data_IF_606706526722
#
_entry.id   IF_606706526722
#
_cell.length_a   1.000
_cell.length_b   1.000
_cell.length_c   1.000
_cell.angle_alpha   90.00
_cell.angle_beta   90.00
_cell.angle_gamma   90.00
#
_symmetry.space_group_name_H-M   'P 1'
#
loop_
_entity.id
_entity.type
_entity.pdbx_description
1 polymer ?
#
# COMPACT_ATOMS: atom_id res chain seq x y z
N UNK A 1 8.32 1.70 -51.08
CA UNK A 1 8.46 2.97 -50.54
C UNK A 1 7.29 2.96 -49.21
N UNK A 2 7.30 2.12 -48.48
CA UNK A 2 6.57 1.69 -47.33
C UNK A 2 7.51 2.27 -45.75
N UNK A 3 7.15 3.18 -45.33
CA UNK A 3 7.22 3.07 -44.11
C UNK A 3 6.46 2.98 -43.14
N UNK A 4 6.57 1.74 -42.51
CA UNK A 4 5.42 1.76 -41.61
C UNK A 4 6.46 1.53 -40.21
N UNK A 5 6.22 2.35 -39.32
CA UNK A 5 5.15 2.14 -38.03
C UNK A 5 6.00 1.20 -37.32
N UNK A 6 7.01 1.74 -36.51
CA UNK A 6 7.51 1.52 -34.93
C UNK A 6 6.31 2.15 -34.30
N UNK A 7 5.58 1.79 -33.79
CA UNK A 7 4.49 2.56 -32.76
C UNK A 7 5.19 2.01 -31.48
N UNK A 8 6.39 1.86 -30.99
CA UNK A 8 6.40 0.97 -29.88
C UNK A 8 5.83 1.09 -28.78
N UNK A 9 5.74 0.23 -27.67
CA UNK A 9 4.66 0.28 -26.44
C UNK A 9 5.73 1.02 -25.65
N UNK A 10 4.84 2.32 -24.84
CA UNK A 10 5.49 3.37 -23.87
C UNK A 10 4.11 3.22 -22.99
N UNK A 11 4.18 1.93 -21.96
CA UNK A 11 3.42 1.90 -21.57
C UNK A 11 3.54 1.20 -20.01
N UNK A 12 4.82 -0.02 -19.83
CA UNK A 12 5.00 -0.83 -19.03
C UNK A 12 6.17 -0.43 -18.25
N UNK A 13 6.61 0.52 -18.18
CA UNK A 13 7.88 1.07 -17.14
C UNK A 13 7.78 2.16 -16.25
N UNK A 14 7.02 2.89 -15.86
CA UNK A 14 6.57 4.01 -15.74
C UNK A 14 6.69 4.70 -14.13
N UNK A 15 6.51 3.44 -13.36
CA UNK A 15 6.46 3.32 -12.33
C UNK A 15 7.23 2.53 -11.17
N UNK A 16 7.82 1.90 -11.76
CA UNK A 16 9.57 1.14 -11.18
C UNK A 16 10.36 1.94 -11.01
N UNK A 17 11.01 1.62 -9.81
CA UNK A 17 12.06 2.70 -9.23
C UNK A 17 13.04 1.89 -9.71
N UNK A 18 14.13 2.78 -9.37
CA UNK A 18 15.62 2.27 -9.82
C UNK A 18 16.22 2.14 -8.34
N UNK A 19 17.31 1.12 -8.66
CA UNK A 19 18.04 0.69 -7.13
C UNK A 19 18.78 2.52 -6.43
N UNK A 20 18.98 3.35 -7.37
CA UNK A 20 19.79 4.43 -7.25
C UNK A 20 19.08 5.82 -6.13
N UNK A 21 17.20 5.23 -6.78
CA UNK A 21 15.97 6.13 -6.10
C UNK A 21 15.20 5.49 -5.48
N UNK A 22 15.88 4.16 -5.02
CA UNK A 22 15.21 3.41 -3.86
C UNK A 22 15.41 3.75 -2.79
N UNK A 23 14.63 4.33 -1.86
CA UNK A 23 15.50 4.53 -0.06
C UNK A 23 14.63 3.75 0.30
N UNK A 24 13.28 2.83 -0.06
CA UNK A 24 12.80 2.49 1.06
C UNK A 24 13.25 0.33 0.70
N UNK A 25 13.23 0.28 -0.35
CA UNK A 25 14.08 -0.87 -0.46
C UNK A 25 15.93 -1.05 0.03
N UNK A 26 16.56 0.10 0.00
CA UNK A 26 17.89 0.10 0.27
C UNK A 26 17.49 -0.06 2.02
N UNK A 27 17.10 0.44 2.33
CA UNK A 27 16.90 0.36 4.36
C UNK A 27 16.23 -0.86 4.71
N UNK A 28 15.33 -1.79 3.65
CA UNK A 28 14.63 -3.19 3.45
C UNK A 28 15.98 -4.30 3.36
N UNK A 29 16.54 -4.52 2.62
CA UNK A 29 18.04 -4.73 1.91
C UNK A 29 19.45 -4.76 2.92
N UNK A 30 19.33 -3.23 3.34
CA UNK A 30 20.76 -3.58 4.37
C UNK A 30 19.99 -4.00 5.96
N UNK A 31 18.83 -3.46 6.13
CA UNK A 31 18.88 -4.48 7.49
C UNK A 31 18.43 -5.48 7.71
N UNK A 32 18.11 -6.30 6.08
CA UNK A 32 18.22 -8.05 5.78
C UNK A 32 19.45 -8.88 5.79
N UNK A 33 20.83 -7.61 5.42
CA UNK A 33 21.65 -8.35 5.76
C UNK A 33 22.93 -8.22 7.08
N UNK A 34 22.50 -7.10 7.32
CA UNK A 34 23.01 -6.82 8.88
C UNK A 34 22.42 -6.61 10.00
N UNK A 35 21.15 -7.11 9.87
CA UNK A 35 20.14 -7.09 11.04
C UNK A 35 20.30 -5.39 11.68
N UNK A 36 20.91 -4.40 10.76
CA UNK A 36 20.74 -3.24 11.30
C UNK A 36 20.26 -2.27 10.10
N UNK A 37 19.86 -0.86 10.48
CA UNK A 37 19.61 0.23 9.46
C UNK A 37 19.10 0.92 10.46
N UNK A 38 19.55 2.53 10.03
CA UNK A 38 19.13 3.56 10.74
C UNK A 38 17.47 3.86 10.10
N UNK A 39 16.62 4.89 10.61
CA UNK A 39 15.50 4.61 10.34
C UNK A 39 15.21 5.44 9.15
N UNK A 40 13.94 4.68 8.12
CA UNK A 40 13.67 5.37 6.92
C UNK A 40 13.02 6.91 7.12
N UNK A 41 13.61 8.33 6.77
CA UNK A 41 13.00 9.29 7.62
C UNK A 41 12.11 9.53 6.04
N UNK A 42 10.81 10.37 6.41
CA UNK A 42 9.63 10.59 5.28
C UNK A 42 9.59 11.79 5.68
N UNK A 43 9.54 12.76 4.77
CA UNK A 43 9.17 14.27 4.57
C UNK A 43 7.90 14.39 3.93
N UNK A 44 7.24 15.98 4.19
CA UNK A 44 5.67 16.10 4.09
C UNK A 44 5.70 17.56 4.09
N UNK A 45 4.99 18.29 3.05
CA UNK A 45 5.76 19.70 3.47
C UNK A 45 3.95 19.90 4.02
N UNK A 46 3.21 18.97 4.52
CA UNK A 46 2.35 19.57 5.92
C UNK A 46 2.43 19.13 7.18
N UNK A 47 3.75 17.94 7.18
CA UNK A 47 3.74 17.49 8.23
C UNK A 47 5.10 17.76 9.01
N UNK A 48 5.99 18.17 10.39
CA UNK A 48 7.21 17.41 10.64
C UNK A 48 7.76 16.22 9.79
N UNK A 49 8.88 15.72 9.83
CA UNK A 49 10.11 15.00 9.47
C UNK A 49 9.34 13.82 10.62
N UNK A 50 8.82 12.76 9.64
CA UNK A 50 9.03 11.38 10.64
C UNK A 50 9.77 10.40 9.90
N UNK A 51 9.39 9.19 10.97
CA UNK A 51 10.87 8.04 10.78
C UNK A 51 10.07 6.65 10.65
N UNK A 52 10.18 6.01 10.05
CA UNK A 52 10.00 4.94 9.94
C UNK A 52 11.03 3.60 10.11
N UNK A 53 10.71 3.02 11.56
CA UNK A 53 12.26 1.70 12.00
C UNK A 53 12.04 0.94 11.30
N UNK A 54 12.85 0.53 10.28
CA UNK A 54 12.77 -0.48 9.38
C UNK A 54 12.95 -1.92 9.92
N UNK A 55 13.03 -2.24 10.96
CA UNK A 55 12.65 -3.10 11.72
C UNK A 55 11.30 -3.54 11.69
N UNK A 56 10.16 -2.38 11.58
CA UNK A 56 8.61 -3.27 11.66
C UNK A 56 8.59 -3.52 10.77
N UNK A 57 9.19 -3.46 9.57
CA UNK A 57 8.84 -4.13 8.30
C UNK A 57 9.18 -5.77 8.05
N UNK A 58 10.34 -6.32 9.34
CA UNK A 58 10.23 -7.49 9.21
C UNK A 58 9.63 -8.50 10.28
N UNK A 59 8.84 -7.61 11.39
CA UNK A 59 7.97 -7.99 12.07
C UNK A 59 7.42 -9.33 11.58
N UNK A 60 7.14 -10.38 12.82
CA UNK A 60 6.27 -11.57 12.90
C UNK A 60 5.03 -11.50 12.62
N UNK A 61 4.02 -12.07 12.55
CA UNK A 61 2.41 -12.55 12.89
C UNK A 61 1.71 -11.67 14.54
N UNK A 62 2.73 -12.38 14.91
CA UNK A 62 2.88 -12.17 16.24
C UNK A 62 2.67 -10.63 17.14
N UNK A 63 4.18 -9.92 16.10
CA UNK A 63 3.92 -8.72 16.70
C UNK A 63 3.29 -7.41 15.76
N UNK A 64 2.57 -7.98 14.86
CA UNK A 64 2.08 -7.19 14.15
C UNK A 64 0.80 -6.18 14.77
N UNK A 65 0.06 -5.46 14.69
CA UNK A 65 -0.97 -4.48 14.95
C UNK A 65 -1.76 -5.50 14.76
N UNK A 66 -3.34 -5.20 15.79
CA UNK A 66 -4.64 -5.89 15.44
C UNK A 66 -5.23 -5.62 14.11
N UNK A 67 -5.15 -4.51 13.34
CA UNK A 67 -5.78 -4.73 12.09
C UNK A 67 -5.01 -5.34 11.42
N UNK A 68 -3.83 -5.63 11.06
CA UNK A 68 -3.13 -6.82 10.18
C UNK A 68 -3.52 -8.07 10.75
N UNK A 69 -3.18 -8.68 11.62
CA UNK A 69 -3.94 -10.20 12.36
C UNK A 69 -4.97 -10.07 11.88
N UNK A 70 -5.74 -9.05 12.01
CA UNK A 70 -7.36 -9.51 11.24
C UNK A 70 -7.22 -9.68 9.84
N UNK A 71 -7.13 -8.85 9.15
CA UNK A 71 -6.37 -8.97 7.67
C UNK A 71 -6.41 -10.30 7.44
N UNK A 72 -5.13 -10.88 8.16
CA UNK A 72 -4.73 -12.01 7.83
C UNK A 72 -5.37 -13.07 7.89
N UNK A 73 -6.33 -12.85 9.17
CA UNK A 73 -6.89 -13.99 9.14
C UNK A 73 -8.35 -13.79 8.65
N UNK A 74 -8.63 -12.67 8.03
CA UNK A 74 -9.91 -13.34 6.44
C UNK A 74 -9.14 -12.97 5.51
N UNK A 75 -8.25 -13.06 4.74
CA UNK A 75 -8.03 -13.86 4.21
C UNK A 75 -8.48 -15.37 3.92
N UNK A 76 -8.66 -15.21 2.00
CA UNK A 76 -8.99 -16.60 1.73
C UNK A 76 -7.96 -16.71 0.35
N UNK A 77 -8.06 -17.70 -0.26
CA UNK A 77 -8.31 -18.51 -1.62
C UNK A 77 -6.79 -17.44 -2.08
N UNK A 78 -6.32 -17.29 -3.45
CA UNK A 78 -5.45 -16.40 -4.27
C UNK A 78 -5.86 -15.64 -3.72
N UNK A 79 -4.45 -14.84 -3.02
CA UNK A 79 -3.99 -13.75 -2.45
C UNK A 79 -2.90 -12.99 -3.74
N UNK A 80 -3.37 -11.79 -3.27
CA UNK A 80 -2.23 -10.87 -3.60
C UNK A 80 -1.90 -9.68 -2.58
N UNK A 81 -0.46 -9.77 -2.31
CA UNK A 81 -0.22 -8.89 -1.30
C UNK A 81 0.77 -7.28 -2.06
N UNK A 82 0.28 -6.49 -1.80
CA UNK A 82 0.00 -5.26 -2.64
C UNK A 82 1.27 -4.66 -1.86
N UNK A 83 2.57 -3.86 -2.54
CA UNK A 83 3.03 -3.13 -1.84
C UNK A 83 3.88 -4.12 -0.64
N UNK A 84 4.04 -5.01 -1.33
CA UNK A 84 4.81 -6.64 0.06
C UNK A 84 5.59 -5.94 1.01
N UNK A 85 6.99 -4.89 0.55
CA UNK A 85 7.94 -4.44 0.88
C UNK A 85 9.25 -5.59 1.72
N UNK A 86 9.32 -5.74 2.91
CA UNK A 86 10.16 -6.72 2.95
C UNK A 86 9.44 -8.60 3.43
N UNK A 87 8.29 -8.53 2.61
CA UNK A 87 7.38 -9.47 3.07
C UNK A 87 7.08 -10.16 3.88
N UNK A 88 6.58 -9.52 5.29
CA UNK A 88 5.81 -10.00 6.79
C UNK A 88 4.80 -10.48 6.67
N UNK A 89 3.88 -9.96 5.98
CA UNK A 89 2.46 -10.08 5.42
C UNK A 89 2.65 -11.48 4.43
N UNK A 90 3.09 -11.83 3.48
CA UNK A 90 3.54 -12.38 2.51
C UNK A 90 4.18 -13.83 3.12
N UNK A 91 4.82 -14.07 3.77
CA UNK A 91 5.42 -15.01 4.71
C UNK A 91 4.66 -15.64 6.14
N UNK A 92 3.91 -14.38 6.43
CA UNK A 92 2.83 -15.12 7.33
C UNK A 92 1.62 -15.97 7.00
N UNK A 93 1.42 -15.60 5.73
CA UNK A 93 0.22 -16.47 4.99
C UNK A 93 1.29 -17.62 3.80
N UNK A 94 2.09 -17.65 3.73
CA UNK A 94 2.44 -18.87 3.11
C UNK A 94 3.18 -19.26 4.11
N UNK A 95 3.29 -19.39 5.49
CA UNK A 95 3.48 -20.33 6.94
C UNK A 95 2.06 -20.91 7.23
N UNK A 96 0.85 -20.04 6.59
CA UNK A 96 -0.56 -20.74 6.87
C UNK A 96 -0.60 -22.15 5.35
N UNK A 97 -0.24 -21.87 4.70
CA UNK A 97 -0.45 -22.43 3.27
C UNK A 97 -1.16 -21.93 2.36
N UNK A 98 -1.03 -20.47 2.30
CA UNK A 98 -1.93 -19.49 1.25
C UNK A 98 -1.25 -19.50 0.41
N UNK A 99 -1.84 -19.98 -1.19
CA UNK A 99 -1.30 -19.36 -2.44
C UNK A 99 -1.15 -17.32 -2.14
N UNK A 100 -0.44 -16.96 -2.43
CA UNK A 100 -0.30 -15.58 -1.99
C UNK A 100 1.16 -15.10 -3.49
N UNK A 101 0.88 -13.91 -3.41
CA UNK A 101 1.63 -13.49 -4.42
C UNK A 101 1.97 -12.11 -4.20
N UNK A 102 2.98 -11.79 -3.97
CA UNK A 102 3.57 -10.15 -3.40
C UNK A 102 4.22 -10.01 -4.44
N UNK A 103 3.79 -8.09 -4.76
CA UNK A 103 4.06 -7.23 -5.51
C UNK A 103 4.50 -5.95 -5.13
N UNK A 104 5.78 -5.67 -5.79
CA UNK A 104 6.17 -4.48 -5.42
C UNK A 104 6.90 -3.78 -6.34
N UNK A 105 6.75 -2.27 -6.23
CA UNK A 105 7.39 -1.40 -7.22
C UNK A 105 9.02 -1.47 -7.30
N UNK A 106 9.73 -1.74 -6.16
CA UNK A 106 11.09 -1.71 -5.58
C UNK A 106 11.95 -2.89 -5.75
N UNK A 107 12.68 -3.14 -6.55
CA UNK A 107 13.57 -3.66 -7.07
C UNK A 107 14.28 -4.84 -5.78
N UNK A 108 14.99 -3.93 -4.82
CA UNK A 108 15.58 -4.00 -3.60
C UNK A 108 14.38 -5.00 -2.56
N UNK A 109 13.47 -4.41 -2.65
CA UNK A 109 12.24 -5.26 -1.73
C UNK A 109 12.09 -6.49 -2.45
N UNK A 110 11.39 -6.69 -3.86
CA UNK A 110 11.65 -7.99 -4.76
C UNK A 110 13.00 -8.49 -4.31
N UNK A 111 14.32 -8.01 -4.16
CA UNK A 111 15.03 -9.17 -4.06
C UNK A 111 15.20 -9.60 -2.95
N UNK A 112 15.21 -8.56 -2.09
CA UNK A 112 15.00 -8.80 -0.31
C UNK A 112 13.94 -10.33 -0.39
N UNK A 113 12.49 -10.08 -0.48
CA UNK A 113 11.74 -10.66 -0.34
C UNK A 113 12.24 -12.27 -0.90
N UNK A 114 12.77 -12.25 -2.32
CA UNK A 114 13.14 -14.03 -2.48
C UNK A 114 14.26 -14.25 -2.05
N UNK A 115 15.20 -13.74 -1.40
CA UNK A 115 16.07 -13.79 -0.17
C UNK A 115 15.55 -14.42 1.04
N UNK A 116 14.38 -13.81 1.37
CA UNK A 116 13.48 -14.42 2.51
C UNK A 116 12.65 -15.57 2.24
N UNK A 117 13.37 -16.63 1.46
CA UNK A 117 12.11 -17.62 0.91
C UNK A 117 10.33 -16.78 0.51
N UNK A 118 10.36 -15.51 0.24
CA UNK A 118 9.00 -15.70 -0.42
C UNK A 118 8.26 -16.38 -1.87
N UNK A 119 8.01 -17.24 -2.08
CA UNK A 119 7.50 -18.35 -2.96
C UNK A 119 7.52 -17.61 -4.53
N UNK A 120 6.60 -16.53 -4.13
CA UNK A 120 5.62 -16.45 -5.43
C UNK A 120 6.11 -14.36 -5.05
N UNK A 121 7.42 -13.89 -5.94
CA UNK A 121 7.38 -12.21 -5.99
C UNK A 121 7.41 -12.19 -7.29
N UNK A 122 6.89 -10.57 -7.38
CA UNK A 122 7.16 -9.68 -8.89
C UNK A 122 7.66 -8.21 -8.62
N UNK A 123 8.17 -7.46 -9.37
CA UNK A 123 8.26 -6.68 -9.65
C UNK A 123 7.60 -5.60 -10.37
N UNK A 124 6.54 -5.16 -10.02
CA UNK A 124 4.91 -5.43 -10.63
C UNK A 124 4.81 -3.64 -9.92
N UNK A 125 3.93 -2.69 -10.64
CA UNK A 125 3.04 -1.85 -10.40
C UNK A 125 1.59 -2.64 -10.02
N UNK A 126 1.10 -2.33 -8.86
CA UNK A 126 -0.28 -2.95 -8.52
C UNK A 126 -1.51 -2.56 -9.95
N UNK A 127 -1.68 -0.89 -10.57
CA UNK A 127 -2.52 -1.40 -11.83
C UNK A 127 -1.79 -2.03 -13.10
N UNK A 128 -0.93 -2.37 -12.52
CA UNK A 128 -0.42 -3.78 -13.96
C UNK A 128 -0.79 -4.93 -14.21
N UNK A 129 -1.33 -5.18 -12.93
CA UNK A 129 -1.62 -6.40 -12.85
C UNK A 129 -3.11 -6.70 -13.10
N UNK A 130 -2.99 -8.54 -13.96
CA UNK A 130 -3.96 -8.70 -14.08
C UNK A 130 -4.37 -10.02 -14.36
N UNK A 131 -3.66 -10.90 -13.39
CA UNK A 131 -3.96 -12.01 -12.87
C UNK A 131 -5.35 -11.61 -12.06
N UNK A 132 -6.51 -12.70 -11.52
CA UNK A 132 -7.72 -12.26 -10.23
C UNK A 132 -7.30 -13.06 -9.32
N UNK A 133 -7.40 -12.59 -8.56
CA UNK A 133 -7.33 -12.99 -6.91
C UNK A 133 -8.48 -13.27 -5.89
N UNK A 134 -8.63 -13.91 -5.24
CA UNK A 134 -9.93 -14.25 -4.11
C UNK A 134 -9.68 -13.36 -2.90
N UNK A 135 -8.51 -12.86 -2.81
CA UNK A 135 -8.50 -11.85 -1.71
C UNK A 135 -7.27 -10.56 -2.13
N UNK A 136 -7.31 -9.85 -2.27
CA UNK A 136 -6.11 -8.61 -2.46
C UNK A 136 -6.13 -7.62 -0.86
N UNK A 137 -4.60 -7.77 -0.81
CA UNK A 137 -4.31 -7.16 0.78
C UNK A 137 -3.47 -5.60 0.19
N UNK A 138 -3.88 -4.57 0.98
CA UNK A 138 -3.29 -3.61 1.01
C UNK A 138 -3.30 -2.49 2.05
N UNK A 139 -1.87 -3.17 3.07
CA UNK A 139 -2.00 -2.92 4.21
C UNK A 139 -1.12 -2.52 4.59
N UNK A 140 -0.59 -1.43 6.16
CA UNK A 140 0.15 -0.42 6.19
C UNK A 140 -0.74 1.15 5.53
N UNK A 141 -1.89 1.07 5.62
CA UNK A 141 -1.59 2.24 4.91
C UNK A 141 -2.06 1.84 3.14
N UNK A 142 -1.76 0.88 2.61
CA UNK A 142 -1.11 0.59 1.54
C UNK A 142 -2.67 1.23 0.55
N UNK A 143 -3.45 1.32 0.97
CA UNK A 143 -4.61 2.13 -0.25
C UNK A 143 -4.42 3.40 -0.70
N UNK A 144 -3.07 4.36 0.41
CA UNK A 144 -2.46 5.53 -0.27
C UNK A 144 -1.91 5.51 -1.22
N UNK A 145 -1.60 4.44 -1.90
CA UNK A 145 -0.64 4.66 -3.52
C UNK A 145 -1.94 4.64 -4.54
N UNK A 146 -3.27 4.37 -4.07
CA UNK A 146 -4.23 5.86 -5.13
C UNK A 146 -3.95 7.32 -5.11
N UNK A 147 -3.34 7.93 -3.82
CA UNK A 147 -2.51 8.88 -3.94
C UNK A 147 -3.73 10.24 -3.65
N UNK A 148 -4.82 9.83 -4.49
CA UNK A 148 -6.13 11.14 -4.42
C UNK A 148 -7.50 10.78 -4.24
N UNK A 149 -8.27 11.05 -3.84
CA UNK A 149 -9.73 10.73 -3.54
C UNK A 149 -10.27 10.58 -5.13
N UNK A 150 -9.81 11.70 -5.94
CA UNK A 150 -10.18 11.62 -7.34
C UNK A 150 -10.27 10.59 -8.15
N UNK A 151 -9.43 9.55 -7.42
CA UNK A 151 -9.07 8.48 -8.48
C UNK A 151 -9.18 7.46 -7.82
N UNK A 152 -10.10 7.09 -7.10
CA UNK A 152 -10.49 6.47 -6.56
C UNK A 152 -11.32 5.14 -7.20
N UNK A 153 -12.02 6.11 -8.67
CA UNK A 153 -12.83 5.39 -9.55
C UNK A 153 -12.06 4.57 -10.41
N UNK A 154 -10.43 5.05 -10.34
CA UNK A 154 -9.47 4.33 -11.13
C UNK A 154 -9.44 2.65 -10.24
N UNK A 155 -9.25 2.75 -9.10
CA UNK A 155 -8.71 1.62 -8.16
C UNK A 155 -9.93 0.91 -8.54
N UNK A 156 -11.29 1.46 -8.14
CA UNK A 156 -12.41 0.50 -8.36
C UNK A 156 -12.67 -0.15 -9.66
N UNK A 157 -12.62 0.30 -10.95
CA UNK A 157 -12.22 -0.48 -11.63
C UNK A 157 -11.62 -1.26 -12.29
N UNK A 158 -9.99 -1.13 -11.68
CA UNK A 158 -9.12 -2.23 -11.88
C UNK A 158 -9.40 -2.93 -11.05
N UNK A 159 -10.12 -3.01 -9.52
CA UNK A 159 -10.82 -4.31 -9.36
C UNK A 159 -11.49 -5.12 -9.65
N UNK A 160 -12.23 -4.37 -10.40
CA UNK A 160 -13.74 -5.12 -11.50
C UNK A 160 -12.93 -6.28 -12.16
N UNK A 161 -11.62 -5.64 -12.83
CA UNK A 161 -10.60 -7.03 -13.60
C UNK A 161 -10.28 -7.79 -12.64
N UNK A 162 -9.16 -7.50 -11.60
CA UNK A 162 -8.43 -8.53 -10.72
C UNK A 162 -9.16 -8.91 -9.66
N UNK A 163 -10.23 -9.19 -9.48
CA UNK A 163 -10.95 -9.83 -7.81
C UNK A 163 -11.96 -10.66 -8.81
N UNK A 164 -11.53 -11.80 -8.76
CA UNK A 164 -12.82 -13.00 -8.81
C UNK A 164 -13.74 -12.94 -8.31
N UNK A 165 -15.24 -13.47 -8.39
CA UNK A 165 -16.43 -13.78 -8.15
C UNK A 165 -16.53 -13.96 -6.69
N UNK A 166 -17.16 -12.93 -5.93
CA UNK A 166 -17.29 -12.76 -4.24
C UNK A 166 -15.83 -12.45 -3.56
N UNK A 167 -14.89 -12.36 -4.46
CA UNK A 167 -13.50 -11.58 -3.83
C UNK A 167 -13.60 -10.62 -3.06
N UNK A 168 -12.49 -10.62 -2.26
CA UNK A 168 -12.61 -8.81 -1.28
C UNK A 168 -10.92 -8.31 -1.68
N UNK A 169 -11.39 -6.70 -1.61
CA UNK A 169 -9.72 -6.00 -0.77
C UNK A 169 -10.29 -6.32 0.57
N UNK A 170 -9.25 -5.80 1.28
CA UNK A 170 -8.74 -5.98 2.70
C UNK A 170 -7.49 -4.90 2.39
N UNK A 171 -8.01 -3.64 3.26
CA UNK A 171 -7.46 -2.41 3.44
C UNK A 171 -7.29 -2.23 4.44
N UNK A 172 -6.53 -0.99 4.53
CA UNK A 172 -6.74 -0.05 6.00
C UNK A 172 -6.34 0.90 5.58
N UNK A 173 -6.37 2.00 6.80
CA UNK A 173 -6.34 3.79 6.05
C UNK A 173 -6.95 3.87 7.91
N UNK A 174 -5.88 5.46 7.81
CA UNK A 174 -6.16 6.17 8.95
C UNK A 174 -7.25 7.64 8.73
N UNK A 175 -7.88 7.84 9.60
CA UNK A 175 -8.27 9.13 9.62
C UNK A 175 -7.28 10.08 10.35
N UNK A 176 -6.94 10.77 9.52
CA UNK A 176 -6.05 11.88 9.90
C UNK A 176 -6.35 13.32 10.16
N UNK A 177 -7.71 13.55 10.36
CA UNK A 177 -8.19 15.18 10.90
C UNK A 177 -7.48 15.31 12.14
N UNK A 178 -7.24 14.14 13.20
CA UNK A 178 -7.07 14.92 14.34
C UNK A 178 -5.57 16.04 14.37
N UNK A 179 -5.16 15.98 13.40
CA UNK A 179 -3.77 16.62 13.29
C UNK A 179 -4.23 18.35 12.99
N UNK A 180 -5.27 18.19 12.96
CA UNK A 180 -6.13 19.70 12.75
C UNK A 180 -6.81 20.11 14.13
N UNK A 181 -6.53 19.59 15.27
CA UNK A 181 -7.28 19.52 16.39
C UNK A 181 -6.37 20.53 17.14
N UNK A 182 -7.15 22.08 17.57
CA UNK A 182 -6.67 22.98 17.55
C UNK A 182 -6.30 22.95 19.38
N UNK A 183 -5.80 23.63 20.07
CA UNK A 183 -5.75 23.79 21.63
C UNK A 183 -7.23 23.67 22.70
N UNK A 184 -8.06 23.80 21.68
CA UNK A 184 -9.44 23.99 22.15
C UNK A 184 -10.03 22.57 22.05
N UNK A 185 -9.57 21.26 20.90
CA UNK A 185 -10.49 20.39 20.80
C UNK A 185 -11.00 20.50 19.83
N UNK A 186 -10.86 21.38 19.10
CA UNK A 186 -11.82 21.84 17.54
C UNK A 186 -10.97 21.40 16.32
N UNK A 187 -11.51 20.75 15.75
CA UNK A 187 -10.65 20.14 14.34
C UNK A 187 -10.99 21.31 13.72
N UNK A 188 -10.11 21.60 13.07
CA UNK A 188 -10.55 22.98 11.70
C UNK A 188 -9.36 22.54 10.82
N UNK A 189 -10.18 21.32 9.53
CA UNK A 189 -10.07 21.17 8.28
C UNK A 189 -8.72 22.24 7.73
N UNK A 190 -7.87 22.50 6.97
CA UNK A 190 -7.15 23.52 6.28
C UNK A 190 -8.28 23.71 4.84
N UNK A 191 -8.41 25.05 4.34
CA UNK A 191 -8.56 25.63 3.30
C UNK A 191 -7.79 25.14 2.32
N UNK A 192 -8.34 23.61 1.59
CA UNK A 192 -7.03 23.39 0.06
C UNK A 192 -8.33 23.10 -0.49
N UNK A 193 -7.59 23.19 -2.30
CA UNK A 193 -8.38 22.30 -2.86
C UNK A 193 -7.69 21.14 -3.14
N UNK A 194 -8.92 20.22 -2.72
CA UNK A 194 -8.72 18.50 -2.75
C UNK A 194 -9.21 18.24 -0.85
N UNK A 195 -8.87 16.88 -0.60
CA UNK A 195 -9.20 15.97 0.26
C UNK A 195 -8.00 16.15 1.56
N UNK A 196 -8.41 16.43 2.77
CA UNK A 196 -7.30 16.55 3.80
C UNK A 196 -6.38 15.65 3.83
N UNK A 197 -6.72 14.88 3.77
CA UNK A 197 -5.98 13.44 3.45
C UNK A 197 -5.19 12.81 1.98
N UNK A 198 -4.82 13.71 1.64
CA UNK A 198 -4.11 13.49 0.12
C UNK A 198 -2.78 14.49 0.46
N UNK A 199 -1.60 13.54 0.27
CA UNK A 199 -0.45 13.93 0.82
C UNK A 199 0.64 13.57 0.31
N UNK A 200 1.62 14.73 -0.07
CA UNK A 200 2.64 14.28 -0.65
C UNK A 200 4.46 14.11 0.06
N UNK A 201 4.38 12.76 -0.03
CA UNK A 201 5.51 12.23 0.69
C UNK A 201 6.79 12.27 -0.12
N UNK A 202 7.65 12.12 0.53
CA UNK A 202 9.28 12.14 0.08
C UNK A 202 10.04 11.24 0.86
N UNK A 203 10.59 9.82 0.59
CA UNK A 203 11.76 9.10 1.27
C UNK A 203 12.85 9.64 1.23
N UNK A 204 13.86 9.33 2.66
CA UNK A 204 15.23 9.47 2.35
C UNK A 204 15.53 8.00 3.31
N UNK A 205 17.28 7.64 2.76
CA UNK A 205 17.43 6.95 3.59
C UNK A 205 19.41 6.83 3.63
N UNK A 206 19.62 7.36 4.38
CA UNK A 206 21.06 7.44 4.08
C UNK A 206 21.15 9.03 3.39
N UNK A 207 22.21 8.64 2.22
CA UNK A 207 22.36 9.66 1.21
C UNK A 207 21.30 9.07 0.17
N UNK A 208 20.59 8.20 -0.09
CA UNK A 208 19.44 8.23 -1.48
C UNK A 208 18.45 8.48 -1.16
N UNK A 209 18.15 9.60 -1.81
CA UNK A 209 16.56 10.49 -1.43
C UNK A 209 16.05 9.84 -3.07
N UNK A 210 14.73 9.27 -2.74
CA UNK A 210 13.45 9.26 -3.53
C UNK A 210 12.81 10.66 -4.04
N UNK A 211 12.37 10.19 -5.31
CA UNK A 211 11.39 10.80 -5.97
C UNK A 211 10.18 11.42 -4.83
N UNK A 212 9.12 12.70 -5.01
CA UNK A 212 8.26 12.60 -4.46
C UNK A 212 7.00 12.31 -4.92
N UNK A 213 6.04 11.65 -4.08
CA UNK A 213 4.81 10.98 -4.69
C UNK A 213 3.72 11.19 -3.93
N UNK A 214 2.26 11.20 -4.84
CA UNK A 214 1.32 11.42 -4.04
C UNK A 214 1.00 9.98 -2.61
N UNK A 215 0.57 10.35 -1.42
CA UNK A 215 -0.03 9.26 -1.10
C UNK A 215 -1.38 9.57 0.00
N UNK A 216 -2.24 8.98 -0.19
CA UNK A 216 -3.56 9.09 0.63
C UNK A 216 -3.81 8.49 1.64
N UNK A 217 -4.57 9.20 2.75
CA UNK A 217 -5.23 8.79 3.95
C UNK A 217 -6.48 9.13 3.66
N UNK A 218 -7.41 8.31 4.01
CA UNK A 218 -8.90 8.34 4.16
C UNK A 218 -9.70 7.73 5.11
N UNK A 219 -10.71 8.90 5.45
CA UNK A 219 -11.60 8.26 6.68
C UNK A 219 -12.24 7.13 5.93
N UNK A 220 -12.94 6.17 6.73
CA UNK A 220 -13.90 5.07 6.40
C UNK A 220 -15.11 5.79 6.25
N UNK A 221 -15.58 7.03 6.22
CA UNK A 221 -16.97 7.34 5.74
C UNK A 221 -16.85 7.45 4.41
N UNK A 222 -15.63 8.61 3.70
CA UNK A 222 -15.56 8.92 2.45
C UNK A 222 -14.98 7.71 1.54
N UNK A 223 -14.31 6.75 2.19
CA UNK A 223 -13.76 5.44 1.53
C UNK A 223 -15.23 4.57 1.42
N UNK A 224 -16.13 4.73 2.19
CA UNK A 224 -17.16 3.75 2.02
C UNK A 224 -18.21 4.90 0.72
N UNK A 225 -18.08 5.61 0.92
CA UNK A 225 -18.70 6.83 -0.37
C UNK A 225 -18.50 6.47 -1.73
N UNK A 226 -17.21 6.48 -2.00
CA UNK A 226 -16.43 6.14 -2.66
C UNK A 226 -16.38 4.63 -3.03
N UNK A 227 -16.43 3.66 -2.55
CA UNK A 227 -16.82 2.33 -2.63
C UNK A 227 -18.21 1.89 -3.63
N UNK A 228 -19.37 2.81 -2.49
CA UNK A 228 -20.70 2.70 -3.16
C UNK A 228 -21.07 3.38 -4.34
N UNK A 229 -20.48 4.27 -4.67
CA UNK A 229 -20.35 5.04 -5.63
C UNK A 229 -19.79 4.27 -7.22
N UNK A 230 -19.20 3.37 -6.58
CA UNK A 230 -18.29 2.37 -8.30
C UNK A 230 -18.86 1.21 -8.02
N UNK A 231 -20.45 0.59 -7.06
CA UNK A 231 -21.06 -0.94 -6.93
C UNK A 231 -20.27 -1.56 -5.97
N UNK A 232 -19.53 -1.13 -5.19
CA UNK A 232 -19.07 -1.95 -4.23
C UNK A 232 -19.57 -2.14 -3.07
N UNK A 233 -19.48 -2.44 -1.92
CA UNK A 233 -20.04 -2.53 -0.24
C UNK A 233 -18.29 -2.82 0.76
N UNK A 234 -18.75 -1.72 1.20
CA UNK A 234 -17.55 -1.71 2.36
C UNK A 234 -18.27 -1.45 3.94
N UNK A 235 -17.47 -2.73 4.75
CA UNK A 235 -17.58 -2.35 6.57
C UNK A 235 -16.45 -1.80 6.79
N UNK A 236 -16.31 -1.60 7.92
CA UNK A 236 -15.32 -1.68 8.78
C UNK A 236 -15.21 -2.69 9.72
N UNK A 237 -14.44 -3.87 9.67
CA UNK A 237 -14.56 -5.04 10.07
C UNK A 237 -13.20 -5.10 11.75
N UNK A 238 -12.38 -4.06 11.58
CA UNK A 238 -11.74 -3.87 12.93
C UNK A 238 -11.30 -2.01 13.03
N UNK A 239 -11.56 -1.69 14.17
CA UNK A 239 -11.16 -0.16 14.39
C UNK A 239 -9.21 -0.64 15.14
N UNK A 240 -8.50 0.07 14.98
CA UNK A 240 -6.94 0.06 15.48
C UNK A 240 -7.17 0.81 16.60
N UNK A 241 -5.49 1.47 17.15
CA UNK A 241 -5.51 2.34 18.47
C UNK A 241 -5.35 3.70 18.04
N UNK A 242 -5.28 4.14 16.85
CA UNK A 242 -4.86 5.55 16.36
C UNK A 242 -5.77 5.84 15.48
N UNK A 243 -7.13 5.67 15.83
CA UNK A 243 -8.11 6.42 14.10
C UNK A 243 -7.86 5.66 12.73
N UNK A 244 -6.84 4.69 12.54
CA UNK A 244 -6.99 3.50 12.18
C UNK A 244 -7.69 2.20 12.00
N UNK A 245 -8.44 2.02 10.89
CA UNK A 245 -9.28 0.86 10.59
C UNK A 245 -8.47 0.08 9.67
N UNK A 246 -9.43 -1.24 9.64
CA UNK A 246 -9.44 -2.79 8.32
C UNK A 246 -10.50 -2.08 7.70
N UNK A 247 -10.67 -2.02 6.58
CA UNK A 247 -11.96 -2.06 5.56
C UNK A 247 -11.76 -3.31 4.92
N UNK A 248 -12.57 -4.13 4.74
CA UNK A 248 -13.39 -5.05 3.83
C UNK A 248 -14.13 -4.11 2.80
N UNK A 249 -13.92 -4.78 1.44
CA UNK A 249 -14.37 -4.03 -0.19
C UNK A 249 -14.73 -4.95 -0.64
N UNK A 250 -16.37 -5.65 -0.78
CA UNK A 250 -16.67 -6.71 -1.43
C UNK A 250 -17.38 -5.71 -2.68
N UNK A 251 -17.41 -6.41 -3.86
CA UNK A 251 -18.54 -5.91 -5.22
C UNK A 251 -19.99 -6.35 -4.56
N UNK A 252 -21.17 -5.23 -4.71
CA UNK A 252 -22.33 -5.69 -4.67
C UNK A 252 -22.80 -6.93 -5.56
N UNK A 253 -23.87 -7.32 -5.19
CA UNK A 253 -24.60 -8.84 -6.19
C UNK A 253 -25.44 -8.31 -6.97
#
# INVERSE_FOLDING_TARGET
MSEDTASMNVSESQHRLSYETDPMGRAIKEFFMTGRAVSLRVFSPMFDEDEIPVKTLFRREEDMPLIERKALSMTRGKTLDVGAGAGCHSLALQQKGVDVCAIDISPLSVETMKLRDVSNVQLMDFFDVKERFDTILMLMNGIGIVGKVSRMPELFRHLDNILQPGGQLLCDSSDISYVFENDNGVIELPDIDGYYGELTYQMQYRDTKGASFPWLYIDADTLRVCAESCGYQMEVVQQGEHYDYLARITKKR
#
